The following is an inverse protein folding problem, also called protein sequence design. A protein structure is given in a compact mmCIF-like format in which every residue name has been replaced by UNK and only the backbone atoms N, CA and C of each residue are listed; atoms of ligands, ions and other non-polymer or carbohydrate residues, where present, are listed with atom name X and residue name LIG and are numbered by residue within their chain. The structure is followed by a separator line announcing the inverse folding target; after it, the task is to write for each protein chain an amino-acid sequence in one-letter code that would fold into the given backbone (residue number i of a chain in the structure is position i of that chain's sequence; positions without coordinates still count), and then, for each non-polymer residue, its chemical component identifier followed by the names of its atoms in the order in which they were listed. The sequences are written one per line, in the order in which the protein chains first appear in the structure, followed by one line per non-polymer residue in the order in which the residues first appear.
data_IF_247976758734
#
_entry.id   IF_247976758734
#
_cell.length_a   1.000
_cell.length_b   1.000
_cell.length_c   1.000
_cell.angle_alpha   90.00
_cell.angle_beta   90.00
_cell.angle_gamma   90.00
#
_symmetry.space_group_name_H-M   'P 1'
#
loop_
_entity.id
_entity.type
_entity.pdbx_description
1 polymer ?
#
# COMPACT_ATOMS: atom_id res chain seq x y z
N UNK A 1 22.66 4.26 -8.14
CA UNK A 1 21.26 4.65 -8.89
C UNK A 1 20.05 4.17 -7.75
N UNK A 2 20.36 3.95 -6.62
CA UNK A 2 19.04 4.09 -5.10
C UNK A 2 18.50 4.49 -4.53
N UNK A 3 19.45 5.96 -4.41
CA UNK A 3 19.08 7.07 -3.63
C UNK A 3 17.98 8.44 -3.81
N UNK A 4 18.43 8.41 -4.92
CA UNK A 4 17.17 9.26 -5.86
C UNK A 4 15.97 9.29 -5.52
N UNK A 5 15.42 7.99 -5.12
CA UNK A 5 13.78 7.74 -5.23
C UNK A 5 13.24 7.89 -3.74
N UNK A 6 13.96 7.45 -2.73
CA UNK A 6 13.59 7.55 -1.39
C UNK A 6 13.75 8.71 -0.55
N UNK A 7 14.28 9.55 -1.38
CA UNK A 7 14.59 11.14 -0.33
C UNK A 7 13.00 11.65 -1.23
N UNK A 8 12.97 11.45 -2.73
CA UNK A 8 11.92 12.03 -3.18
C UNK A 8 10.54 12.09 -2.45
N UNK A 9 10.40 10.43 -1.95
CA UNK A 9 8.92 10.61 -1.70
C UNK A 9 8.99 10.56 0.40
N UNK A 10 9.89 10.51 0.74
CA UNK A 10 9.62 11.31 1.96
C UNK A 10 9.36 12.89 2.28
N UNK A 11 10.19 13.47 1.59
CA UNK A 11 10.17 14.94 1.25
C UNK A 11 8.26 15.03 0.19
N UNK A 12 7.90 14.50 -0.72
CA UNK A 12 6.40 14.58 -0.76
C UNK A 12 5.57 13.95 0.17
N UNK A 13 5.90 13.35 0.90
CA UNK A 13 4.57 13.08 2.10
C UNK A 13 4.78 13.95 3.31
N UNK A 14 5.94 14.56 3.74
CA UNK A 14 6.10 15.89 4.67
C UNK A 14 5.34 17.24 4.24
N UNK A 15 5.68 17.35 3.14
CA UNK A 15 4.95 18.35 2.29
C UNK A 15 3.49 18.68 1.82
N UNK A 16 2.77 17.14 1.33
CA UNK A 16 1.30 17.26 0.57
C UNK A 16 0.38 17.55 2.01
N UNK A 17 -0.29 18.18 1.81
CA UNK A 17 -1.39 18.34 2.90
C UNK A 17 -2.89 18.14 2.83
N UNK A 18 -2.71 16.99 1.04
CA UNK A 18 -4.00 17.21 0.51
C UNK A 18 -3.98 15.65 0.12
N UNK A 19 -5.14 15.02 1.15
CA UNK A 19 -4.90 13.43 0.81
C UNK A 19 -5.37 12.66 -0.98
N UNK A 20 -6.18 14.08 -1.44
CA UNK A 20 -6.62 13.62 -3.00
C UNK A 20 -5.02 13.15 -3.50
N UNK A 21 -4.25 14.43 -3.62
CA UNK A 21 -3.15 14.59 -4.23
C UNK A 21 -1.98 13.54 -3.63
N UNK A 22 -2.18 13.01 -2.45
CA UNK A 22 -1.23 11.98 -2.33
C UNK A 22 -1.57 10.71 -3.03
N UNK A 23 -2.91 10.56 -3.10
CA UNK A 23 -3.46 9.26 -3.57
C UNK A 23 -3.45 9.13 -5.09
N UNK A 24 -3.15 10.08 -6.01
CA UNK A 24 -3.24 10.31 -6.86
C UNK A 24 -1.67 10.01 -7.66
N UNK A 25 -0.92 10.74 -6.75
CA UNK A 25 0.69 10.67 -7.11
C UNK A 25 0.85 9.00 -6.65
N UNK A 26 0.84 8.22 -5.46
CA UNK A 26 1.20 7.06 -5.15
C UNK A 26 0.28 6.26 -6.43
N UNK A 27 -0.77 5.96 -6.98
CA UNK A 27 -1.49 5.67 -7.66
C UNK A 27 -0.19 5.65 -9.16
N UNK A 28 0.13 7.13 -9.83
CA UNK A 28 1.04 7.29 -10.62
C UNK A 28 2.67 6.37 -10.52
N UNK A 29 3.25 6.59 -8.69
CA UNK A 29 4.32 6.04 -8.73
C UNK A 29 4.50 4.31 -8.78
N UNK A 30 3.23 3.86 -8.32
CA UNK A 30 2.78 2.41 -8.75
C UNK A 30 2.37 2.21 -9.96
N UNK A 31 1.34 2.45 -10.82
CA UNK A 31 1.21 2.47 -12.07
C UNK A 31 2.15 2.87 -12.84
N UNK A 32 3.47 3.35 -12.79
CA UNK A 32 4.61 3.15 -13.55
C UNK A 32 5.78 2.28 -13.31
N UNK A 33 5.44 1.88 -11.77
CA UNK A 33 6.92 0.91 -11.94
C UNK A 33 6.11 -0.75 -12.21
N UNK A 34 5.10 -0.88 -12.48
CA UNK A 34 4.24 -2.26 -12.37
C UNK A 34 2.95 -2.19 -13.58
N UNK A 35 2.99 -2.83 -14.09
CA UNK A 35 1.16 -3.24 -15.33
C UNK A 35 0.28 -3.86 -13.81
N UNK A 36 -0.03 -3.17 -12.91
CA UNK A 36 -1.17 -3.17 -12.95
C UNK A 36 -1.15 -4.06 -11.11
N UNK A 37 -0.77 -5.11 -11.28
CA UNK A 37 -0.52 -5.88 -9.97
C UNK A 37 -0.16 -5.86 -8.45
N UNK A 38 1.02 -4.62 -8.63
CA UNK A 38 1.29 -4.36 -7.01
C UNK A 38 0.05 -3.94 -6.38
N UNK A 39 -0.63 -2.56 -6.68
CA UNK A 39 -1.57 -2.10 -6.54
C UNK A 39 -2.75 -2.65 -5.94
N UNK A 40 -3.12 -3.62 -6.88
CA UNK A 40 -4.05 -5.24 -6.37
C UNK A 40 -3.75 -5.68 -5.43
N UNK A 41 -2.33 -6.15 -5.16
CA UNK A 41 -2.11 -6.98 -3.90
C UNK A 41 -2.05 -5.97 -2.88
N UNK A 42 -1.33 -4.68 -2.90
CA UNK A 42 -1.29 -4.07 -1.17
C UNK A 42 -2.64 -3.69 -1.19
N UNK A 43 -3.86 -3.59 -1.90
CA UNK A 43 -4.85 -3.42 -1.48
C UNK A 43 -5.54 -4.70 -0.79
N UNK A 44 -5.70 -5.79 -1.68
CA UNK A 44 -5.87 -7.31 -1.11
C UNK A 44 -5.24 -7.41 0.37
N UNK A 45 -4.03 -7.42 0.39
CA UNK A 45 -3.01 -7.40 1.99
C UNK A 45 -4.18 -6.50 2.70
N UNK A 46 -3.95 -5.38 3.11
CA UNK A 46 -4.38 -4.57 3.75
C UNK A 46 -5.82 -4.39 4.08
N UNK A 47 -7.09 -5.43 3.07
CA UNK A 47 -8.39 -5.56 3.33
C UNK A 47 -8.26 -7.19 3.62
N UNK A 48 -6.99 -7.71 4.00
CA UNK A 48 -6.95 -8.97 4.45
C UNK A 48 -7.52 -9.42 6.39
N UNK A 49 -8.79 -9.49 6.15
CA UNK A 49 -9.09 -9.70 7.52
C UNK A 49 -9.51 -10.69 8.02
N UNK A 50 -9.03 -11.46 9.36
CA UNK A 50 -9.89 -12.74 9.70
C UNK A 50 -11.00 -13.44 9.97
N UNK A 51 -11.45 -14.17 8.86
CA UNK A 51 -13.05 -14.62 9.42
C UNK A 51 -13.18 -15.68 10.11
N UNK A 52 -14.01 -15.50 11.05
CA UNK A 52 -13.91 -16.15 11.99
C UNK A 52 -14.55 -17.72 12.12
N UNK A 53 -15.32 -18.41 10.38
CA UNK A 53 -15.47 -19.38 9.99
C UNK A 53 -14.07 -20.08 9.30
N UNK A 54 -13.21 -19.33 9.13
CA UNK A 54 -11.92 -20.21 9.31
C UNK A 54 -10.92 -20.22 10.08
N UNK A 55 -9.87 -21.18 10.19
CA UNK A 55 -8.94 -21.46 10.87
C UNK A 55 -7.87 -20.50 11.14
N UNK A 56 -7.15 -20.39 12.55
CA UNK A 56 -6.35 -19.00 12.80
C UNK A 56 -4.88 -19.81 11.39
N UNK A 57 -4.77 -21.00 11.70
CA UNK A 57 -3.94 -21.41 10.50
C UNK A 57 -3.88 -21.23 9.54
N UNK A 58 -4.80 -21.34 8.66
CA UNK A 58 -5.50 -20.90 7.42
C UNK A 58 -5.14 -19.46 7.11
N UNK A 59 -5.82 -18.63 7.95
CA UNK A 59 -5.78 -17.20 8.01
C UNK A 59 -3.91 -16.47 7.67
N UNK A 60 -3.34 -17.29 8.93
CA UNK A 60 -1.67 -16.82 8.77
C UNK A 60 -1.24 -17.37 7.32
N UNK A 61 -1.52 -18.66 6.64
CA UNK A 61 -1.00 -19.51 5.28
C UNK A 61 -1.56 -18.01 4.45
N UNK A 62 -2.44 -17.94 4.45
CA UNK A 62 -3.06 -16.85 3.47
C UNK A 62 -2.62 -15.46 3.43
N UNK A 63 -2.14 -14.98 4.90
CA UNK A 63 -1.30 -13.50 5.15
C UNK A 63 -0.05 -14.12 4.61
N UNK A 64 0.78 -14.90 4.86
CA UNK A 64 2.01 -14.93 4.40
C UNK A 64 1.95 -14.98 3.27
N UNK A 65 1.25 -16.30 2.43
CA UNK A 65 1.47 -16.03 1.07
C UNK A 65 0.97 -14.57 0.23
N UNK A 66 0.49 -13.50 0.75
CA UNK A 66 0.19 -12.32 0.42
C UNK A 66 1.49 -11.43 0.77
N UNK A 67 1.54 -11.92 1.99
CA UNK A 67 3.33 -11.06 2.18
C UNK A 67 4.37 -11.34 1.46
N UNK A 68 4.47 -12.54 1.17
CA UNK A 68 5.55 -13.38 0.25
C UNK A 68 5.50 -12.72 -1.43
N UNK A 69 4.59 -12.16 -1.74
CA UNK A 69 4.18 -11.84 -3.05
C UNK A 69 4.69 -10.48 -3.53
N UNK A 70 4.12 -9.75 -2.26
CA UNK A 70 4.42 -8.24 -2.06
C UNK A 70 6.08 -8.19 -1.96
N UNK A 71 7.01 -8.90 -0.93
CA UNK A 71 8.48 -8.95 -1.09
C UNK A 71 8.74 -9.24 -2.27
N UNK A 72 8.50 -10.23 -2.88
CA UNK A 72 8.98 -10.59 -4.46
C UNK A 72 8.69 -9.26 -5.38
N UNK A 73 7.81 -9.07 -5.08
CA UNK A 73 7.65 -7.64 -6.23
C UNK A 73 8.55 -6.50 -5.33
N UNK A 74 9.02 -7.07 -4.45
CA UNK A 74 10.24 -5.25 -4.38
C UNK A 74 9.83 -4.55 -3.79
N UNK A 75 8.24 -4.48 -3.31
CA UNK A 75 7.77 -3.86 -1.68
C UNK A 75 8.31 -3.55 -0.44
N UNK A 76 8.57 -2.36 0.03
CA UNK A 76 9.53 -2.55 1.44
C UNK A 76 7.89 -1.64 2.21
N UNK A 77 8.67 -2.39 3.37
CA UNK A 77 8.12 -2.11 4.51
C UNK A 77 7.66 -0.73 4.44
N UNK A 78 8.38 -0.10 4.57
CA UNK A 78 7.74 1.66 4.62
C UNK A 78 6.74 1.72 3.33
N UNK A 79 6.27 0.98 2.42
CA UNK A 79 5.43 1.63 1.19
C UNK A 79 4.41 0.96 1.56
N UNK A 80 4.14 -0.44 2.45
CA UNK A 80 3.75 -0.64 3.57
C UNK A 80 2.87 0.13 4.30
N UNK A 81 3.17 0.82 5.34
CA UNK A 81 2.99 1.80 6.05
C UNK A 81 3.07 2.79 5.60
N UNK A 82 2.82 3.36 4.43
CA UNK A 82 2.52 4.78 3.79
C UNK A 82 1.13 4.26 3.27
N UNK A 83 0.93 2.95 2.66
CA UNK A 83 -0.17 2.54 2.06
C UNK A 83 -1.22 2.50 3.60
N UNK A 84 -1.09 1.88 4.32
CA UNK A 84 -1.72 1.79 5.05
C UNK A 84 -2.88 3.05 5.95
N UNK A 85 -1.45 3.88 5.97
CA UNK A 85 -1.68 5.43 6.69
C UNK A 85 -2.61 6.03 5.76
N UNK A 86 -2.38 5.70 4.28
CA UNK A 86 -3.94 6.52 3.36
C UNK A 86 -5.01 5.54 3.76
N UNK A 87 -5.06 4.13 4.08
CA UNK A 87 -6.26 4.01 3.92
C UNK A 87 -7.16 4.15 5.40
N UNK A 88 -6.64 5.06 6.39
CA UNK A 88 -6.15 5.14 7.84
C UNK A 88 -7.42 6.86 7.50
N UNK A 89 -7.27 7.42 6.38
CA UNK A 89 -7.24 8.78 6.10
C UNK A 89 -9.11 8.50 6.00
N UNK A 90 -9.80 9.80 6.69
CA UNK A 90 -11.28 9.68 6.12
C UNK A 90 -11.25 9.83 4.58
N UNK A 91 -12.59 8.45 4.34
CA UNK A 91 -13.32 8.89 2.88
C UNK A 91 -13.48 10.23 2.11
N UNK A 92 -12.03 10.54 1.24
CA UNK A 92 -12.36 11.81 0.56
C UNK A 92 -13.25 12.10 -0.28
N UNK A 93 -14.15 10.89 -0.41
CA UNK A 93 -15.65 11.17 -1.22
C UNK A 93 -16.45 11.58 -0.51
N UNK A 94 -16.42 11.54 0.93
CA UNK A 94 -17.38 12.31 1.64
C UNK A 94 -17.10 13.77 2.14
N UNK A 95 -16.33 14.01 1.75
CA UNK A 95 -15.60 15.52 2.43
C UNK A 95 -15.94 16.55 1.38
N UNK A 96 -16.78 16.25 -0.21
CA UNK A 96 -17.57 17.15 -1.00
C UNK A 96 -18.25 16.67 -1.57
#
# INVERSE_FOLDING_TARGET
IRQFVDNNINNFIANETHARTLWDNLGSLYAFKSKTNKLYLLKNFVELKYKEKNSIIYHLCEFQGCFDQLFGMGIKFEDLLKFFLLNSLPDLSKTF
#
